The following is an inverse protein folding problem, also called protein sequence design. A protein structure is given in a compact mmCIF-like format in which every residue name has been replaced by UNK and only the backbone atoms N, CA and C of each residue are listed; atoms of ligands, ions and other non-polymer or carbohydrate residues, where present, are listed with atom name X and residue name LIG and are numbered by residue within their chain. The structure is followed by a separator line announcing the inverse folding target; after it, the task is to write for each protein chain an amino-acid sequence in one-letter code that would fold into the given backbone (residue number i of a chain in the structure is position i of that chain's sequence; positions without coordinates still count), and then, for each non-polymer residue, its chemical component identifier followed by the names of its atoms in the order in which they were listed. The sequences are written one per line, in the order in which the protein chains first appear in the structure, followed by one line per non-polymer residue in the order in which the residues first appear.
data_IF_180715918364
#
_entry.id   IF_180715918364
#
_cell.length_a   1.000
_cell.length_b   1.000
_cell.length_c   1.000
_cell.angle_alpha   90.00
_cell.angle_beta   90.00
_cell.angle_gamma   90.00
#
_symmetry.space_group_name_H-M   'P 1'
#
loop_
_entity.id
_entity.type
_entity.pdbx_description
1 polymer ?
#
# COMPACT_ATOMS: atom_id res chain seq x y z
N UNK A 1 -13.35 -1.79 -51.15
CA UNK A 1 -12.60 -2.17 -49.78
C UNK A 1 -12.70 -1.13 -48.66
N UNK A 2 -14.18 -1.84 -47.46
CA UNK A 2 -14.79 -1.07 -46.46
C UNK A 2 -13.39 -1.09 -45.25
N UNK A 3 -12.44 0.16 -44.57
CA UNK A 3 -12.47 0.32 -43.26
C UNK A 3 -13.48 -0.16 -42.28
N UNK A 4 -13.16 -0.48 -41.50
CA UNK A 4 -13.59 0.13 -40.06
C UNK A 4 -12.82 0.29 -39.36
N UNK A 5 -12.23 1.24 -38.13
CA UNK A 5 -12.43 1.20 -37.04
C UNK A 5 -10.88 0.97 -36.22
N UNK A 6 -9.87 1.94 -36.22
CA UNK A 6 -9.20 1.60 -35.12
C UNK A 6 -9.79 2.53 -33.47
N UNK A 7 -10.67 1.39 -32.83
CA UNK A 7 -10.59 0.92 -31.44
C UNK A 7 -9.77 1.14 -30.25
N UNK A 8 -9.13 3.20 -30.26
CA UNK A 8 -8.82 3.49 -29.34
C UNK A 8 -9.03 3.07 -27.85
N UNK A 9 -9.46 2.06 -27.51
CA UNK A 9 -9.03 1.12 -26.05
C UNK A 9 -7.87 2.35 -25.22
N UNK A 10 -8.80 3.07 -24.90
CA UNK A 10 -7.93 3.86 -23.52
C UNK A 10 -8.65 3.11 -22.65
N UNK A 11 -7.29 2.51 -22.67
CA UNK A 11 -7.28 1.29 -21.45
C UNK A 11 -6.50 2.13 -20.09
N UNK A 12 -7.06 2.84 -19.26
CA UNK A 12 -6.22 2.99 -17.59
C UNK A 12 -4.69 2.88 -17.81
N UNK A 13 -4.51 3.55 -17.62
CA UNK A 13 -2.51 3.91 -17.40
C UNK A 13 -2.47 2.83 -16.20
N UNK A 14 -2.26 1.21 -16.27
CA UNK A 14 -1.69 0.63 -15.07
C UNK A 14 -0.65 1.47 -14.84
N UNK A 15 -0.81 1.60 -13.80
CA UNK A 15 0.88 2.11 -13.29
C UNK A 15 1.90 1.15 -12.92
N UNK A 16 2.15 0.42 -13.65
CA UNK A 16 3.35 -0.61 -13.95
C UNK A 16 4.35 -0.20 -12.99
N UNK A 17 4.39 0.51 -11.85
CA UNK A 17 5.27 1.15 -11.03
C UNK A 17 6.98 0.40 -11.29
N UNK A 18 7.18 0.73 -12.27
CA UNK A 18 8.74 0.79 -12.30
C UNK A 18 9.50 0.45 -10.92
N UNK A 19 10.59 -0.43 -10.77
CA UNK A 19 11.00 -0.49 -9.76
C UNK A 19 12.32 1.14 -9.98
N UNK A 20 11.29 2.19 -9.62
CA UNK A 20 11.93 3.49 -10.06
C UNK A 20 12.95 3.15 -8.19
N UNK A 21 14.14 3.66 -8.28
CA UNK A 21 15.03 4.14 -7.62
C UNK A 21 14.50 5.51 -7.00
N UNK A 22 13.34 5.75 -6.39
CA UNK A 22 13.21 6.74 -5.78
C UNK A 22 14.01 6.91 -4.72
N UNK A 23 15.07 7.68 -4.90
CA UNK A 23 15.74 8.55 -3.41
C UNK A 23 14.40 9.26 -2.75
N UNK A 24 14.63 8.51 -1.84
CA UNK A 24 13.88 9.40 -0.52
C UNK A 24 12.44 9.70 -0.22
N UNK A 25 11.75 9.02 -0.68
CA UNK A 25 10.29 9.33 -0.21
C UNK A 25 10.02 8.42 1.23
N UNK A 26 9.90 9.29 2.33
CA UNK A 26 8.87 8.03 3.37
C UNK A 26 7.90 7.78 3.17
N UNK A 27 7.44 6.48 4.15
CA UNK A 27 6.11 5.79 3.94
C UNK A 27 5.12 7.21 4.07
N UNK A 28 5.33 7.96 4.88
CA UNK A 28 3.87 9.08 5.38
C UNK A 28 3.94 9.71 4.42
N UNK A 29 5.39 9.95 2.93
CA UNK A 29 5.04 10.72 2.12
C UNK A 29 4.49 10.21 1.08
N UNK A 30 4.37 8.96 0.70
CA UNK A 30 3.75 8.04 -0.29
C UNK A 30 2.09 7.81 0.34
N UNK A 31 1.47 7.34 1.54
CA UNK A 31 0.57 7.52 2.23
C UNK A 31 -0.06 8.98 1.69
N UNK A 32 0.34 9.83 2.26
CA UNK A 32 0.03 11.29 1.84
C UNK A 32 -0.46 11.86 0.48
N UNK A 33 0.51 11.39 -0.15
CA UNK A 33 0.24 11.31 -1.69
C UNK A 33 -0.95 10.43 -2.11
N UNK A 34 -0.77 8.95 -1.91
CA UNK A 34 -1.95 8.44 -2.32
C UNK A 34 -3.77 8.66 -1.64
N UNK A 35 -3.73 9.40 -0.57
CA UNK A 35 -4.24 10.35 -0.15
C UNK A 35 -4.96 11.47 -0.47
N UNK A 36 -3.89 11.94 -1.33
CA UNK A 36 -4.18 13.69 -2.00
C UNK A 36 -5.86 13.78 -2.16
N UNK A 37 -6.62 12.91 -2.20
CA UNK A 37 -8.25 13.32 -2.24
C UNK A 37 -9.38 12.76 -1.21
N UNK A 38 -8.55 12.18 -0.17
CA UNK A 38 -9.29 11.40 0.52
C UNK A 38 -8.70 11.21 2.09
N UNK A 39 -9.67 11.23 3.14
CA UNK A 39 -9.32 11.26 4.59
C UNK A 39 -8.94 10.08 4.98
N UNK A 40 -7.93 10.43 5.59
CA UNK A 40 -7.05 8.80 6.64
C UNK A 40 -8.17 9.01 7.51
N UNK A 41 -8.51 7.18 8.02
CA UNK A 41 -9.03 6.79 9.27
C UNK A 41 -8.19 5.99 10.03
N UNK A 42 -7.35 5.16 9.35
CA UNK A 42 -6.69 4.81 10.53
C UNK A 42 -5.41 3.93 9.73
N UNK A 43 -4.34 3.54 9.94
CA UNK A 43 -3.83 2.51 9.23
C UNK A 43 -3.00 1.43 10.74
N UNK A 44 -2.74 0.23 9.82
CA UNK A 44 -2.36 -0.85 10.20
C UNK A 44 -1.06 -1.78 9.57
N UNK A 45 0.36 -1.54 10.52
CA UNK A 45 1.48 -2.39 10.14
C UNK A 45 1.00 -3.66 10.40
N UNK A 46 1.58 -4.56 9.14
CA UNK A 46 2.04 -5.56 10.14
C UNK A 46 3.29 -6.22 9.96
N UNK A 47 4.55 -6.34 10.25
CA UNK A 47 5.87 -7.08 10.71
C UNK A 47 5.56 -8.44 10.52
N UNK A 48 6.12 -9.37 9.59
CA UNK A 48 6.44 -10.42 10.09
C UNK A 48 7.84 -11.05 9.72
N UNK A 49 8.35 -10.99 11.17
CA UNK A 49 9.75 -11.85 11.31
C UNK A 49 9.98 -12.84 11.75
N UNK A 50 10.73 -13.22 11.64
CA UNK A 50 11.54 -15.03 11.88
C UNK A 50 11.65 -15.92 10.45
N UNK A 51 11.68 -16.88 11.45
CA UNK A 51 12.04 -18.38 10.13
C UNK A 51 10.68 -18.44 9.38
N UNK A 52 10.82 -18.65 8.23
CA UNK A 52 9.18 -19.16 7.46
C UNK A 52 8.74 -20.39 8.49
N UNK A 53 8.96 -20.92 9.28
CA UNK A 53 8.74 -21.98 9.83
C UNK A 53 8.16 -21.86 11.91
N UNK A 54 8.41 -20.49 11.73
CA UNK A 54 7.61 -19.85 13.08
C UNK A 54 7.70 -18.30 12.78
N UNK A 55 7.16 -18.06 11.70
CA UNK A 55 6.78 -16.16 11.96
C UNK A 55 6.40 -15.57 13.14
N UNK A 56 7.09 -14.51 13.51
CA UNK A 56 6.76 -14.06 14.88
C UNK A 56 5.82 -12.74 13.81
N UNK A 57 4.78 -12.67 14.40
CA UNK A 57 3.99 -11.15 13.76
C UNK A 57 3.69 -10.04 14.80
N UNK A 58 4.32 -8.99 14.84
CA UNK A 58 4.10 -7.84 15.22
C UNK A 58 2.89 -6.62 14.83
N UNK A 59 1.88 -6.20 15.62
CA UNK A 59 0.87 -5.55 15.03
C UNK A 59 0.68 -4.24 15.51
N UNK A 60 0.98 -3.18 14.78
CA UNK A 60 0.70 -1.92 14.97
C UNK A 60 -0.30 -1.45 14.59
N UNK A 61 -1.08 -0.51 15.12
CA UNK A 61 -2.08 0.78 14.60
C UNK A 61 -2.01 1.97 14.58
N UNK A 62 -1.98 2.67 13.61
CA UNK A 62 -2.04 4.25 13.41
C UNK A 62 -2.63 4.88 13.14
N UNK A 63 -3.84 5.86 14.02
CA UNK A 63 -4.34 6.59 13.14
C UNK A 63 -4.43 8.29 12.90
N UNK A 64 -3.13 8.66 12.69
CA UNK A 64 -2.60 9.77 11.92
C UNK A 64 -1.22 9.15 11.42
N UNK A 65 -1.61 9.93 10.17
CA UNK A 65 -0.74 9.80 8.87
C UNK A 65 0.66 10.11 9.59
N UNK A 66 1.30 11.04 10.34
CA UNK A 66 2.15 11.56 11.15
C UNK A 66 2.47 10.84 12.28
N UNK A 67 2.21 9.67 12.59
CA UNK A 67 2.34 8.69 13.42
C UNK A 67 3.15 7.49 12.70
N UNK A 68 2.98 7.38 11.64
CA UNK A 68 3.86 6.80 10.69
C UNK A 68 5.16 6.27 10.50
N UNK A 69 5.73 5.24 10.36
CA UNK A 69 7.39 5.30 10.18
C UNK A 69 7.65 5.90 9.08
N UNK A 70 8.89 6.95 9.67
CA UNK A 70 9.49 7.77 8.12
C UNK A 70 10.67 6.66 7.64
N UNK A 71 10.80 5.25 8.40
CA UNK A 71 11.64 4.41 7.98
C UNK A 71 11.10 3.54 6.16
N UNK A 72 11.80 4.12 5.27
CA UNK A 72 12.05 3.77 3.69
C UNK A 72 11.79 1.75 4.12
N UNK A 73 10.74 1.72 2.97
CA UNK A 73 10.43 -0.01 2.71
C UNK A 73 11.41 -0.75 2.28
N UNK A 74 12.54 -0.26 3.35
CA UNK A 74 13.92 -1.91 3.37
C UNK A 74 13.39 -2.40 4.46
N UNK A 75 12.76 -3.30 4.16
CA UNK A 75 12.49 -4.15 5.37
C UNK A 75 13.38 -5.69 5.53
N UNK A 76 14.20 -6.19 4.55
CA UNK A 76 14.67 -7.20 4.58
C UNK A 76 15.57 -7.27 5.69
N UNK A 77 15.10 -8.37 6.83
CA UNK A 77 14.78 -10.09 6.55
C UNK A 77 13.42 -10.03 6.59
N UNK A 78 12.48 -9.01 7.17
CA UNK A 78 11.18 -9.04 7.42
C UNK A 78 10.16 -8.38 6.74
N UNK A 79 9.13 -9.25 6.57
CA UNK A 79 7.86 -8.85 5.83
C UNK A 79 6.90 -7.63 6.12
N UNK A 80 6.84 -6.47 5.76
CA UNK A 80 6.03 -5.73 6.42
C UNK A 80 4.78 -5.08 5.60
N UNK A 81 3.60 -5.01 5.84
CA UNK A 81 3.00 -4.97 5.32
C UNK A 81 2.06 -3.54 5.93
N UNK A 82 1.57 -2.81 5.30
CA UNK A 82 0.67 -1.72 6.02
C UNK A 82 -0.72 -1.55 4.78
N UNK A 83 -1.27 -1.55 5.97
CA UNK A 83 -3.10 -0.87 5.32
C UNK A 83 -3.60 -0.07 5.79
N UNK A 84 -3.88 0.99 4.98
CA UNK A 84 -4.36 2.45 5.45
C UNK A 84 -5.27 2.15 4.48
N UNK A 85 -6.58 2.69 6.05
CA UNK A 85 -8.10 2.46 5.44
C UNK A 85 -8.32 4.20 5.29
N UNK A 86 -8.74 4.78 4.34
CA UNK A 86 -9.28 5.66 3.93
C UNK A 86 -10.86 6.10 3.83
N UNK A 87 -11.64 6.81 3.85
CA UNK A 87 -13.11 7.04 4.10
C UNK A 87 -13.69 5.97 3.07
N UNK A 88 -13.24 5.80 1.93
CA UNK A 88 -13.38 5.38 0.49
C UNK A 88 -12.75 4.03 0.19
N UNK A 89 -11.53 4.07 0.60
CA UNK A 89 -10.67 2.88 -0.05
C UNK A 89 -9.68 1.91 1.19
N UNK A 90 -9.23 0.94 0.48
CA UNK A 90 -8.42 0.63 1.41
C UNK A 90 -6.92 0.58 0.32
N UNK A 91 -5.89 1.03 0.88
CA UNK A 91 -4.51 0.75 0.56
C UNK A 91 -3.74 -0.19 1.18
N UNK A 92 -3.70 -1.33 0.29
CA UNK A 92 -2.75 -2.11 1.12
C UNK A 92 -0.68 -2.23 -0.01
N UNK A 93 0.06 -1.82 1.21
CA UNK A 93 1.41 -1.82 0.93
C UNK A 93 2.14 -3.44 1.18
N UNK A 94 2.56 -3.49 0.94
CA UNK A 94 3.61 -5.56 0.96
C UNK A 94 4.67 -4.80 0.87
N UNK A 95 5.41 -5.07 1.61
CA UNK A 95 7.33 -5.02 1.66
C UNK A 95 7.96 -6.52 1.41
N UNK A 96 8.60 -6.67 0.97
CA UNK A 96 9.08 -7.60 0.87
C UNK A 96 10.85 -7.22 0.38
N UNK A 97 11.99 -8.72 0.52
CA UNK A 97 13.16 -7.92 0.13
C UNK A 97 13.27 -7.35 -1.24
N UNK A 98 13.73 -5.86 -1.37
CA UNK A 98 14.00 -4.87 -2.83
C UNK A 98 12.30 -5.42 -3.56
N UNK A 99 11.38 -5.21 -3.08
CA UNK A 99 9.95 -4.94 -3.77
C UNK A 99 9.20 -4.20 -2.75
N UNK A 100 8.39 -3.54 -3.49
CA UNK A 100 7.03 -3.07 -2.86
C UNK A 100 5.85 -3.09 -3.68
N UNK A 101 4.57 -4.15 -3.55
CA UNK A 101 3.23 -4.21 -3.87
C UNK A 101 2.13 -2.65 -3.27
N UNK A 102 2.18 -2.31 -4.22
CA UNK A 102 0.84 -1.26 -3.57
C UNK A 102 -0.97 -2.15 -4.32
N UNK A 103 -1.72 -2.23 -3.70
CA UNK A 103 -2.97 -2.31 -4.09
C UNK A 103 -3.83 -1.46 -3.67
N UNK A 104 -5.01 -0.59 -4.15
CA UNK A 104 -6.19 -0.25 -3.88
C UNK A 104 -7.13 -1.14 -3.96
N UNK A 105 -8.09 -1.11 -2.58
CA UNK A 105 -9.12 -1.61 -2.45
C UNK A 105 -10.63 -0.89 -2.44
N UNK A 106 -11.58 -0.97 -3.08
CA UNK A 106 -12.82 -0.49 -2.10
C UNK A 106 -12.69 -0.91 -0.72
N UNK A 107 -13.34 0.47 -0.06
CA UNK A 107 -13.07 -0.03 1.36
C UNK A 107 -14.58 -0.87 1.33
N UNK A 108 -14.43 -1.76 2.11
CA UNK A 108 -15.51 -2.97 2.69
C UNK A 108 -15.89 -2.14 4.03
N UNK A 109 -17.09 -2.00 4.37
CA UNK A 109 -17.91 -1.26 5.79
C UNK A 109 -17.04 -2.52 7.28
N UNK A 110 -17.04 -3.32 6.88
CA UNK A 110 -16.94 -4.84 7.76
C UNK A 110 -15.64 -4.81 8.02
N UNK A 111 -14.33 -4.72 6.93
CA UNK A 111 -12.98 -4.47 6.78
C UNK A 111 -12.55 -3.93 7.89
N UNK A 112 -12.61 -3.55 8.32
CA UNK A 112 -12.18 -1.97 9.33
C UNK A 112 -12.35 -2.75 10.74
N UNK A 113 -13.75 -3.77 11.17
CA UNK A 113 -14.04 -4.80 12.08
C UNK A 113 -13.40 -5.96 12.67
N UNK A 114 -12.53 -6.51 11.06
CA UNK A 114 -11.49 -7.35 11.26
C UNK A 114 -10.33 -7.24 11.85
N UNK A 115 -10.07 -5.71 11.57
CA UNK A 115 -8.50 -5.64 11.67
C UNK A 115 -8.87 -4.97 13.62
N UNK A 116 -9.77 -4.74 14.25
CA UNK A 116 -9.83 -4.25 15.73
C UNK A 116 -9.65 -5.57 16.26
#
# INVERSE_FOLDING_TARGET
MQEPATATTEGEPQESTRPGTTSGSTIRERVASALSDERFVAAFRRRTEGSPSNPAVNRERFDAIDRLPDEAFDTTPVRTELVVYSETHVYRWVMTAGTVERTRLPRDPDSMAREQ
#
